data_IF_415227182662
#
_entry.id   IF_415227182662
#
_cell.length_a   1.000
_cell.length_b   1.000
_cell.length_c   1.000
_cell.angle_alpha   90.00
_cell.angle_beta   90.00
_cell.angle_gamma   90.00
#
_symmetry.space_group_name_H-M   'P 1'
#
loop_
_entity.id
_entity.type
_entity.pdbx_description
1 polymer ?
#
# COMPACT_ATOMS: atom_id res chain seq x y z
N UNK A 1 17.46 -2.95 1.29
CA UNK A 1 17.04 -1.89 0.63
C UNK A 1 18.52 -0.91 0.79
N UNK A 2 19.61 -0.54 0.11
CA UNK A 2 20.28 0.48 0.58
C UNK A 2 20.44 1.76 -0.15
N UNK A 3 19.20 1.97 -0.80
CA UNK A 3 19.04 3.74 -1.15
C UNK A 3 18.23 4.12 0.03
N UNK A 4 18.35 5.37 0.34
CA UNK A 4 17.62 5.79 1.60
C UNK A 4 16.39 6.48 0.80
N UNK A 5 16.64 7.08 -0.18
CA UNK A 5 15.86 7.92 -1.66
C UNK A 5 14.60 6.32 -1.30
N UNK A 6 14.63 5.38 -2.06
CA UNK A 6 13.78 4.21 -1.95
C UNK A 6 13.04 4.04 -0.79
N UNK A 7 13.79 3.71 0.45
CA UNK A 7 13.18 3.63 1.51
C UNK A 7 12.25 4.78 1.76
N UNK A 8 12.56 5.80 1.75
CA UNK A 8 11.28 6.96 2.19
C UNK A 8 10.46 6.88 1.70
N UNK A 9 10.54 6.75 -0.02
CA UNK A 9 9.54 6.51 -0.88
C UNK A 9 8.18 5.51 -0.29
N UNK A 10 8.82 4.18 0.03
CA UNK A 10 7.95 3.14 0.34
C UNK A 10 7.40 3.96 1.96
N UNK A 11 8.20 4.30 2.63
CA UNK A 11 7.40 4.68 4.03
C UNK A 11 6.42 5.67 3.65
N UNK A 12 6.39 6.41 3.29
CA UNK A 12 5.58 7.51 2.03
C UNK A 12 4.50 7.01 1.97
N UNK A 13 4.26 5.74 0.90
CA UNK A 13 3.32 5.17 0.44
C UNK A 13 2.73 4.56 1.88
N UNK A 14 3.29 4.08 2.33
CA UNK A 14 2.74 3.40 3.91
C UNK A 14 1.89 4.58 4.77
N UNK A 15 2.65 5.80 4.72
CA UNK A 15 2.08 7.15 5.20
C UNK A 15 0.27 7.07 4.65
N UNK A 16 0.88 7.06 3.26
CA UNK A 16 -0.88 7.37 2.69
C UNK A 16 -1.90 6.10 2.88
N UNK A 17 -1.08 5.20 2.80
CA UNK A 17 -1.99 3.89 3.19
C UNK A 17 -3.09 4.26 3.88
N UNK A 18 -1.85 4.55 5.42
CA UNK A 18 -2.98 4.55 6.76
C UNK A 18 -3.67 5.72 6.95
N UNK A 19 -3.36 6.90 6.40
CA UNK A 19 -4.11 8.35 6.11
C UNK A 19 -5.20 7.72 5.30
N UNK A 20 -5.79 7.11 4.42
CA UNK A 20 -6.41 6.84 3.63
C UNK A 20 -7.63 5.96 4.10
N UNK A 21 -6.69 4.49 5.51
CA UNK A 21 -7.82 4.23 6.38
C UNK A 21 -8.35 4.41 6.93
N UNK A 22 -7.50 5.53 7.96
CA UNK A 22 -8.45 6.54 9.27
C UNK A 22 -9.87 7.61 8.30
N UNK A 23 -8.96 7.82 7.09
CA UNK A 23 -10.14 9.11 6.59
C UNK A 23 -11.67 8.51 6.30
N UNK A 24 -11.18 6.86 5.47
CA UNK A 24 -12.30 5.43 5.05
C UNK A 24 -13.06 5.19 6.51
N UNK A 25 -12.68 5.20 7.56
CA UNK A 25 -13.01 4.54 9.04
C UNK A 25 -14.67 5.47 9.73
N UNK A 26 -14.24 6.69 9.87
CA UNK A 26 -15.47 7.30 10.26
C UNK A 26 -16.97 6.94 9.82
N UNK A 27 -17.64 6.78 8.85
CA UNK A 27 -18.51 6.46 7.91
C UNK A 27 -18.45 5.23 8.43
N UNK A 28 -19.42 4.05 9.12
CA UNK A 28 -19.50 2.70 9.04
C UNK A 28 -20.04 1.90 7.94
N UNK A 29 -20.99 2.73 6.86
CA UNK A 29 -21.20 2.17 5.75
C UNK A 29 -20.28 2.82 4.38
N UNK A 30 -19.14 3.63 4.35
CA UNK A 30 -17.91 3.59 3.87
C UNK A 30 -16.70 3.16 3.95
N UNK A 31 -17.03 2.31 5.18
CA UNK A 31 -15.20 1.85 5.60
C UNK A 31 -15.21 0.69 4.40
N UNK A 32 -13.68 0.63 4.23
CA UNK A 32 -13.04 0.41 3.42
C UNK A 32 -11.78 -0.30 4.00
N UNK A 33 -11.54 -1.56 3.82
CA UNK A 33 -9.86 -1.98 4.53
C UNK A 33 -9.07 -2.26 3.17
N UNK A 34 -9.38 -2.02 1.52
CA UNK A 34 -8.48 -2.15 0.79
C UNK A 34 -6.91 -1.50 0.54
N UNK A 35 -6.86 -0.52 1.85
CA UNK A 35 -5.56 0.73 1.38
C UNK A 35 -4.74 -0.54 2.50
N UNK A 36 -5.11 -1.49 3.00
CA UNK A 36 -4.25 -2.69 3.94
C UNK A 36 -3.54 -3.06 2.59
N UNK A 37 -4.44 -3.70 1.98
CA UNK A 37 -3.43 -4.27 0.76
C UNK A 37 -2.46 -3.50 0.03
N UNK A 38 -2.61 -2.79 -0.22
CA UNK A 38 -1.82 -1.70 -0.56
C UNK A 38 -0.54 -1.04 0.28
N UNK A 39 -0.69 -1.18 1.47
CA UNK A 39 0.08 -0.94 2.67
C UNK A 39 1.17 -2.03 2.64
N UNK A 40 0.40 -3.48 2.16
CA UNK A 40 0.93 -4.55 2.47
C UNK A 40 2.75 -4.91 1.50
N UNK A 41 1.87 -4.47 0.43
CA UNK A 41 2.93 -3.78 -0.96
C UNK A 41 4.12 -3.09 -0.43
N UNK A 42 3.61 -2.25 -0.52
CA UNK A 42 4.81 -1.40 0.43
C UNK A 42 5.80 -2.00 1.98
N UNK A 43 4.89 -2.25 2.36
CA UNK A 43 5.51 -3.38 3.51
C UNK A 43 6.53 -4.12 3.21
N UNK A 44 6.36 -5.14 2.17
CA UNK A 44 7.09 -6.05 1.55
C UNK A 44 8.52 -6.13 1.33
N UNK A 45 8.95 -4.92 0.53
CA UNK A 45 10.36 -4.69 0.45
C UNK A 45 11.07 -4.01 1.68
N UNK A 46 10.71 -3.44 2.43
CA UNK A 46 10.97 -2.93 3.67
C UNK A 46 11.04 -4.19 4.86
N UNK A 47 10.47 -5.31 4.99
CA UNK A 47 10.42 -5.85 6.32
C UNK A 47 11.51 -7.37 5.62
N UNK A 48 11.13 -7.81 4.07
CA UNK A 48 11.44 -8.91 3.67
C UNK A 48 13.01 -8.44 2.99
N UNK A 49 14.35 -9.07 3.99
CA UNK A 49 15.42 -8.35 3.14
C UNK A 49 16.10 -10.32 2.64
N UNK A 50 15.58 -11.01 2.12
CA UNK A 50 15.91 -12.15 2.14
C UNK A 50 17.42 -11.61 0.65
N UNK A 51 18.40 -12.52 1.25
CA UNK A 51 19.81 -12.49 0.45
C UNK A 51 19.39 -12.42 -1.04
N UNK A 52 18.27 -12.94 -1.82
CA UNK A 52 17.87 -12.92 -2.41
C UNK A 52 17.57 -11.70 -3.51
N UNK A 53 17.46 -11.56 -4.86
CA UNK A 53 17.35 -10.31 -5.95
C UNK A 53 15.99 -9.53 -5.47
N UNK A 54 16.72 -8.85 -4.47
CA UNK A 54 16.39 -7.17 -4.10
C UNK A 54 15.16 -7.07 -5.11
N UNK A 55 15.69 -6.64 -6.08
CA UNK A 55 14.62 -6.08 -7.51
C UNK A 55 13.20 -6.91 -7.56
N UNK A 56 13.34 -8.06 -7.32
CA UNK A 56 12.10 -9.40 -7.33
C UNK A 56 10.88 -8.87 -6.37
N UNK A 57 11.90 -8.37 -5.06
CA UNK A 57 11.14 -8.37 -4.01
C UNK A 57 9.99 -6.59 -4.21
N UNK A 58 10.97 -5.72 -4.71
CA UNK A 58 10.38 -4.21 -5.24
C UNK A 58 9.80 -4.89 -6.08
N UNK A 59 9.25 -5.63 -7.12
CA UNK A 59 8.90 -5.35 -8.20
C UNK A 59 7.60 -5.95 -7.85
N UNK A 60 7.22 -7.08 -6.81
CA UNK A 60 6.33 -7.97 -6.34
C UNK A 60 5.63 -7.24 -5.39
N UNK A 61 6.20 -5.93 -4.13
CA UNK A 61 5.64 -5.24 -3.92
C UNK A 61 4.75 -4.17 -4.38
N UNK A 62 5.66 -3.64 -5.84
CA UNK A 62 4.66 -2.81 -6.66
C UNK A 62 3.93 -3.31 -6.94
N UNK A 63 3.96 -4.24 -7.51
CA UNK A 63 2.19 -4.72 -7.86
C UNK A 63 1.45 -5.63 -7.19
N UNK A 64 1.64 -5.70 -5.94
CA UNK A 64 0.53 -5.31 -4.70
C UNK A 64 0.17 -4.29 -4.51
N UNK A 65 1.39 -3.32 -3.95
CA UNK A 65 0.53 -1.97 -4.22
C UNK A 65 -0.27 -1.37 -5.11
N UNK A 66 -0.22 -1.62 -6.47
CA UNK A 66 -0.36 -1.54 -7.31
C UNK A 66 -2.45 -1.99 -7.66
N UNK A 67 -2.39 -3.57 -7.38
CA UNK A 67 -3.62 -4.14 -7.40
C UNK A 67 -4.49 -3.34 -5.73
N UNK A 68 -4.27 -3.22 -5.16
CA UNK A 68 -4.69 -3.11 -3.92
C UNK A 68 -5.05 -1.59 -3.98
N UNK A 69 -4.25 -0.16 -4.91
CA UNK A 69 -5.21 0.88 -4.92
C UNK A 69 -6.06 0.85 -5.92
N UNK A 70 -6.21 -0.30 -7.23
CA UNK A 70 -7.11 -0.42 -8.12
C UNK A 70 -8.32 -0.65 -7.18
N UNK A 71 -8.10 -1.70 -6.73
CA UNK A 71 -9.39 -2.12 -5.51
C UNK A 71 -9.66 -0.60 -4.47
N UNK A 72 -8.82 -0.28 -3.93
CA UNK A 72 -9.25 1.11 -3.41
C UNK A 72 -10.55 2.11 -3.50
N UNK A 73 -9.99 2.49 -4.97
CA UNK A 73 -10.35 3.44 -5.87
C UNK A 73 -11.55 2.32 -6.33
N UNK A 74 -12.00 1.33 -6.80
CA UNK A 74 -13.38 0.97 -6.52
C UNK A 74 -14.16 0.66 -5.92
N UNK A 75 -13.85 0.59 -4.82
CA UNK A 75 -14.51 0.77 -3.26
C UNK A 75 -15.01 2.15 -3.00
N UNK A 76 -14.59 2.92 -3.05
CA UNK A 76 -14.85 4.11 -2.75
C UNK A 76 -15.64 4.44 -3.54
N UNK A 77 -15.17 4.61 -5.27
CA UNK A 77 -16.32 4.90 -6.77
C UNK A 77 -17.85 4.07 -6.13
N UNK A 78 -17.68 3.19 -5.85
CA UNK A 78 -19.26 2.81 -5.25
C UNK A 78 -19.57 3.32 -3.80
N UNK A 79 -19.43 4.10 -3.29
CA UNK A 79 -19.99 4.87 -2.25
C UNK A 79 -20.09 6.84 -2.45
N UNK A 80 -19.55 6.77 -3.38
CA UNK A 80 -20.34 8.15 -3.43
C UNK A 80 -21.60 8.43 -5.05
N UNK A 81 -21.89 7.10 -5.38
CA UNK A 81 -23.04 6.47 -6.30
C UNK A 81 -24.12 6.88 -5.61
#
# INVERSE_FOLDING_TARGET
>A
LNSPLLIIVYLLGVLICLISLILNWEPYYKRTYTPLISMIGFLLPLLIRNGENIIWMLLLGLIVAFIGSIFYVLAIGKVYR
#
